data_IF_154938230479
#
_entry.id   IF_154938230479
#
_cell.length_a   1.000
_cell.length_b   1.000
_cell.length_c   1.000
_cell.angle_alpha   90.00
_cell.angle_beta   90.00
_cell.angle_gamma   90.00
#
_symmetry.space_group_name_H-M   'P 1'
#
loop_
_entity.id
_entity.type
_entity.pdbx_description
1 polymer ?
#
# COMPACT_ATOMS: atom_id res chain seq x y z
N UNK A 1 10.39 18.04 7.17
CA UNK A 1 10.98 19.76 8.34
C UNK A 1 11.91 20.40 8.05
N UNK A 2 12.73 20.22 7.40
CA UNK A 2 14.34 21.04 7.28
C UNK A 2 13.26 22.32 6.82
N UNK A 3 12.75 22.36 5.41
CA UNK A 3 12.09 23.41 4.62
C UNK A 3 11.21 24.47 5.45
N UNK A 4 10.53 23.92 6.27
CA UNK A 4 9.55 24.86 7.15
C UNK A 4 10.88 25.17 8.34
N UNK A 5 11.59 24.83 8.58
CA UNK A 5 12.62 25.14 9.75
C UNK A 5 13.26 25.93 8.77
N UNK A 6 13.59 26.48 7.73
CA UNK A 6 14.63 27.41 7.29
C UNK A 6 13.57 28.16 6.87
N UNK A 7 12.10 28.46 6.79
CA UNK A 7 11.11 29.14 6.21
C UNK A 7 10.67 30.03 8.07
N UNK A 8 10.78 28.71 9.05
CA UNK A 8 10.49 29.86 10.28
C UNK A 8 11.66 30.28 10.22
N UNK A 9 12.89 30.09 10.07
CA UNK A 9 13.84 31.16 10.85
C UNK A 9 14.33 32.70 9.93
N UNK A 10 13.87 32.59 8.62
CA UNK A 10 13.46 33.61 7.51
C UNK A 10 12.34 34.73 7.95
N UNK A 11 11.20 33.67 8.55
CA UNK A 11 10.35 34.73 9.43
C UNK A 11 11.24 35.41 10.85
N UNK A 12 11.67 35.31 11.10
CA UNK A 12 11.97 35.20 12.61
C UNK A 12 12.57 37.03 11.80
N UNK A 13 13.78 36.46 11.03
CA UNK A 13 14.65 37.38 10.92
C UNK A 13 13.80 38.99 9.75
N UNK A 14 12.72 37.98 9.65
CA UNK A 14 12.12 38.88 8.63
C UNK A 14 10.77 40.08 9.55
N UNK A 15 10.57 39.56 10.36
CA UNK A 15 9.28 40.10 12.01
C UNK A 15 10.84 41.17 12.53
N UNK A 16 12.28 40.70 12.69
CA UNK A 16 13.00 41.44 13.51
C UNK A 16 13.21 42.65 12.52
N UNK A 17 13.47 42.22 11.43
CA UNK A 17 13.84 43.97 10.38
C UNK A 17 12.64 44.73 10.52
N UNK A 18 11.45 44.24 11.25
CA UNK A 18 9.92 44.80 10.77
C UNK A 18 9.68 46.05 12.28
N UNK A 19 10.13 45.57 13.30
CA UNK A 19 10.48 45.91 14.23
C UNK A 19 8.78 46.39 14.49
N UNK A 20 8.61 48.11 15.19
CA UNK A 20 6.69 48.01 15.29
C UNK A 20 5.96 48.47 14.20
N UNK A 21 6.31 47.95 12.91
CA UNK A 21 5.28 47.77 11.83
C UNK A 21 5.12 46.59 11.64
N UNK A 22 5.48 45.83 11.87
CA UNK A 22 5.00 44.10 12.38
C UNK A 22 3.49 43.73 13.14
N UNK A 23 2.63 43.56 12.61
CA UNK A 23 1.22 43.23 13.51
C UNK A 23 1.40 41.93 13.95
N UNK A 24 1.76 41.20 14.95
CA UNK A 24 1.11 40.21 15.68
C UNK A 24 0.20 39.92 15.41
N UNK A 25 -0.37 38.79 14.54
CA UNK A 25 -1.99 38.41 14.63
C UNK A 25 -1.90 36.99 14.27
N UNK A 26 -0.84 36.25 14.71
CA UNK A 26 -0.61 34.86 15.00
C UNK A 26 -0.82 33.79 13.45
N UNK A 27 -1.09 34.60 12.46
CA UNK A 27 -0.99 33.84 11.13
C UNK A 27 0.46 32.86 10.97
N UNK A 28 0.29 32.08 10.18
CA UNK A 28 1.70 31.25 9.68
C UNK A 28 1.78 31.86 8.20
N UNK A 29 0.41 31.89 7.19
CA UNK A 29 0.63 33.03 6.18
C UNK A 29 0.07 34.29 6.54
N UNK A 30 0.85 35.33 6.56
CA UNK A 30 0.76 36.91 6.96
C UNK A 30 1.15 37.45 5.95
N UNK A 31 0.54 39.06 5.42
CA UNK A 31 1.39 39.82 4.56
C UNK A 31 2.47 39.74 5.22
N UNK A 32 3.26 41.07 3.77
CA UNK A 32 4.80 41.75 4.37
C UNK A 32 4.53 42.47 5.87
N UNK A 33 3.79 42.90 6.13
CA UNK A 33 3.51 43.69 7.86
C UNK A 33 2.87 43.43 8.71
N UNK A 34 2.45 41.63 8.67
CA UNK A 34 2.09 40.42 9.45
C UNK A 34 0.53 40.61 9.74
N UNK A 35 -0.24 41.02 8.60
CA UNK A 35 -1.69 41.28 8.90
C UNK A 35 -2.41 39.62 8.16
N UNK A 36 -3.46 40.11 8.24
CA UNK A 36 -4.01 38.56 7.74
C UNK A 36 -4.04 38.68 6.32
N UNK A 37 -4.10 37.33 5.74
CA UNK A 37 -4.18 37.55 4.40
C UNK A 37 -5.34 36.83 4.06
N UNK A 38 -5.87 37.50 2.71
CA UNK A 38 -7.06 37.55 2.36
C UNK A 38 -7.36 36.58 1.90
N UNK A 39 -8.22 35.31 1.39
CA UNK A 39 -8.36 34.34 0.59
C UNK A 39 -8.10 34.82 -1.15
N UNK A 40 -8.23 35.78 -1.51
CA UNK A 40 -8.44 36.18 -2.93
C UNK A 40 -6.72 36.14 -3.38
N UNK A 41 -5.91 36.71 -2.18
CA UNK A 41 -4.52 37.18 -2.54
C UNK A 41 -3.65 36.06 -3.00
N UNK A 42 -4.15 34.21 -2.16
CA UNK A 42 -3.98 33.46 -2.81
C UNK A 42 -4.00 32.95 -4.53
N UNK A 43 -5.45 33.43 -4.91
CA UNK A 43 -6.09 32.97 -6.08
C UNK A 43 -4.68 34.20 -7.33
N UNK A 44 -4.48 35.37 -6.57
CA UNK A 44 -3.45 36.26 -7.36
C UNK A 44 -2.06 35.84 -7.49
N UNK A 45 -1.80 34.81 -6.09
CA UNK A 45 -0.34 34.49 -6.16
C UNK A 45 -0.22 33.37 -7.38
N UNK A 46 -1.34 32.28 -6.71
CA UNK A 46 -1.43 31.55 -8.13
C UNK A 46 -1.41 31.93 -9.41
N UNK A 47 -2.34 32.66 -10.12
CA UNK A 47 -2.53 33.30 -11.22
C UNK A 47 -1.32 33.22 -11.53
N UNK A 48 -0.15 33.58 -10.93
CA UNK A 48 1.27 34.27 -11.43
C UNK A 48 2.16 32.77 -11.22
N UNK A 49 1.89 32.00 -10.50
CA UNK A 49 2.54 30.49 -10.58
C UNK A 49 2.06 29.69 -11.86
N UNK A 50 0.39 30.31 -12.06
CA UNK A 50 0.07 29.43 -13.57
C UNK A 50 0.70 29.96 -14.80
N UNK A 51 0.39 30.70 -14.92
CA UNK A 51 0.46 31.51 -16.41
C UNK A 51 2.10 31.41 -16.44
N UNK A 52 3.22 31.28 -15.40
CA UNK A 52 4.75 31.19 -15.52
C UNK A 52 4.60 29.45 -16.19
N UNK A 53 3.55 28.54 -15.27
CA UNK A 53 3.15 27.20 -15.48
C UNK A 53 2.70 26.59 -17.14
N UNK A 54 2.30 28.14 -17.96
CA UNK A 54 1.51 28.32 -19.11
C UNK A 54 -0.19 26.87 -18.53
N UNK A 55 -0.28 27.05 -17.82
CA UNK A 55 -1.42 26.52 -17.33
C UNK A 55 -2.60 27.25 -18.07
N UNK A 56 -3.91 26.68 -18.33
CA UNK A 56 -5.39 26.98 -18.96
C UNK A 56 -5.96 28.09 -17.61
N UNK A 57 -6.08 29.27 -18.01
CA UNK A 57 -7.04 30.91 -17.28
C UNK A 57 -7.67 29.67 -16.41
N UNK A 58 -8.94 29.03 -17.24
CA UNK A 58 -9.69 27.91 -15.68
C UNK A 58 -9.08 27.54 -15.08
N UNK A 59 -8.15 26.96 -14.98
CA UNK A 59 -6.65 25.94 -14.18
C UNK A 59 -7.09 26.94 -12.55
N UNK A 60 -7.40 26.15 -11.39
CA UNK A 60 -7.72 26.71 -10.21
C UNK A 60 -6.61 26.39 -9.19
N UNK A 61 -6.80 26.96 -8.07
CA UNK A 61 -6.40 26.07 -6.32
C UNK A 61 -7.36 25.18 -6.50
N UNK A 62 -8.57 24.91 -6.23
CA UNK A 62 -9.28 24.21 -6.99
C UNK A 62 -9.20 22.72 -7.45
N UNK A 63 -9.26 22.66 -8.70
CA UNK A 63 -8.15 22.45 -9.40
C UNK A 63 -6.92 21.31 -9.38
N UNK A 64 -6.15 22.40 -8.06
CA UNK A 64 -5.03 21.55 -7.62
C UNK A 64 -5.29 20.81 -6.87
N UNK A 65 -6.12 21.41 -5.83
CA UNK A 65 -6.76 20.69 -5.08
C UNK A 65 -7.50 19.29 -5.31
N UNK A 66 -8.07 19.01 -6.32
CA UNK A 66 -8.44 18.07 -6.79
C UNK A 66 -7.31 16.87 -7.21
N UNK A 67 -5.76 17.61 -8.11
CA UNK A 67 -4.94 16.68 -8.71
C UNK A 67 -3.93 16.11 -7.23
N UNK A 68 -3.94 17.19 -6.41
CA UNK A 68 -3.11 16.29 -5.03
C UNK A 68 -4.03 14.94 -4.53
N UNK A 69 -5.86 15.42 -4.59
CA UNK A 69 -6.62 14.17 -4.06
C UNK A 69 -6.29 13.34 -4.90
N UNK A 70 -6.38 13.28 -6.28
CA UNK A 70 -6.68 11.77 -7.09
C UNK A 70 -5.04 11.39 -7.06
N UNK A 71 -3.86 12.13 -6.55
CA UNK A 71 -2.46 11.16 -6.33
C UNK A 71 -2.69 10.57 -5.26
N UNK A 72 -3.22 11.62 -4.20
CA UNK A 72 -3.35 10.00 -3.02
C UNK A 72 -4.13 9.12 -2.79
N UNK A 73 -5.52 9.20 -3.71
CA UNK A 73 -5.87 7.60 -3.42
C UNK A 73 -5.17 6.57 -4.35
N UNK A 74 -4.02 7.00 -4.78
CA UNK A 74 -3.90 5.75 -5.58
C UNK A 74 -2.30 5.59 -4.35
N UNK A 75 -2.25 5.89 -3.29
CA UNK A 75 -0.90 5.99 -2.49
C UNK A 75 -1.37 5.20 -1.25
N UNK A 76 -2.49 6.01 -0.72
CA UNK A 76 -3.22 5.53 0.96
C UNK A 76 -5.04 5.21 0.48
N UNK A 77 -5.29 4.94 2.08
CA UNK A 77 -6.51 4.37 1.96
C UNK A 77 -7.87 5.58 1.32
N UNK A 78 -8.85 5.55 1.03
CA UNK A 78 -9.39 6.21 0.53
C UNK A 78 -9.99 7.16 2.11
N UNK A 79 -10.27 6.70 3.26
CA UNK A 79 -10.33 7.03 4.40
C UNK A 79 -9.79 8.29 4.81
N UNK A 80 -8.27 7.98 4.32
CA UNK A 80 -7.31 8.92 5.03
C UNK A 80 -7.23 10.20 4.42
N UNK A 81 -7.70 10.02 2.63
CA UNK A 81 -7.51 11.14 1.40
C UNK A 81 -8.86 11.66 1.93
N UNK A 82 -10.22 11.02 2.53
CA UNK A 82 -11.03 12.14 3.08
C UNK A 82 -10.98 13.16 4.15
N UNK A 83 -10.28 12.32 5.17
CA UNK A 83 -9.90 13.09 6.30
C UNK A 83 -8.38 13.74 6.05
N UNK A 84 -7.71 14.01 5.27
CA UNK A 84 -6.76 15.00 4.78
C UNK A 84 -7.37 16.11 4.17
N UNK A 85 -8.22 15.64 3.14
CA UNK A 85 -9.16 16.76 2.88
C UNK A 85 -10.06 17.40 3.46
N UNK A 86 -10.37 16.76 4.68
CA UNK A 86 -11.49 17.65 5.61
C UNK A 86 -12.99 18.14 5.39
N UNK A 87 -13.07 16.50 4.49
CA UNK A 87 -14.41 16.42 4.29
C UNK A 87 -15.07 15.30 4.94
N UNK A 88 -16.56 16.09 5.64
CA UNK A 88 -17.02 15.72 6.39
C UNK A 88 -17.60 14.42 6.33
N UNK A 89 -17.83 13.79 4.75
CA UNK A 89 -18.47 12.58 4.79
C UNK A 89 -17.71 12.02 3.52
N UNK A 90 -17.52 10.60 3.59
CA UNK A 90 -16.08 9.68 2.65
C UNK A 90 -16.73 10.01 0.90
N UNK A 91 -18.02 9.60 1.17
CA UNK A 91 -18.60 9.75 0.12
C UNK A 91 -18.54 10.78 -1.18
N UNK A 92 -18.20 12.10 -0.92
CA UNK A 92 -17.32 13.13 -1.40
C UNK A 92 -16.26 13.55 -1.85
N UNK A 93 -15.56 12.24 -1.63
CA UNK A 93 -14.09 11.92 -2.08
C UNK A 93 -14.59 10.53 -2.78
N UNK A 94 -15.56 9.89 -2.45
CA UNK A 94 -15.74 8.21 -3.69
C UNK A 94 -15.69 8.89 -4.91
N UNK A 95 -17.15 9.80 -5.10
CA UNK A 95 -17.71 10.04 -6.07
C UNK A 95 -17.24 10.89 -6.53
N UNK A 96 -15.98 11.32 -6.40
CA UNK A 96 -15.52 12.19 -7.46
C UNK A 96 -13.68 11.20 -8.35
N UNK A 97 -13.74 10.07 -6.92
CA UNK A 97 -12.55 9.15 -7.24
C UNK A 97 -12.56 7.90 -7.44
N UNK A 98 -14.02 7.46 -7.83
CA UNK A 98 -14.15 6.52 -7.70
C UNK A 98 -13.48 5.36 -9.44
N UNK A 99 -13.32 5.53 -10.02
CA UNK A 99 -12.30 5.39 -11.25
C UNK A 99 -11.02 4.89 -10.49
N UNK A 100 -10.65 5.46 -9.71
CA UNK A 100 -8.83 5.44 -9.51
C UNK A 100 -9.42 4.28 -8.32
N UNK A 101 -10.31 4.29 -7.32
CA UNK A 101 -10.70 3.65 -6.31
C UNK A 101 -10.54 1.72 -6.72
N UNK A 102 -11.31 2.29 -8.02
CA UNK A 102 -11.88 0.76 -8.62
C UNK A 102 -10.71 -0.06 -9.43
N UNK A 103 -9.68 1.14 -9.74
CA UNK A 103 -8.20 0.52 -10.42
C UNK A 103 -7.48 -0.27 -9.04
N UNK A 104 -7.49 0.28 -7.71
CA UNK A 104 -6.48 0.24 -6.63
C UNK A 104 -7.35 -0.92 -6.12
N UNK A 105 -8.75 -1.58 -6.18
CA UNK A 105 -9.51 -2.18 -5.79
C UNK A 105 -8.89 -3.75 -7.06
N UNK A 106 -9.10 -3.36 -8.44
CA UNK A 106 -8.34 -4.62 -8.81
C UNK A 106 -7.19 -5.05 -8.91
N UNK A 107 -6.22 -3.76 -8.52
CA UNK A 107 -4.90 -4.13 -8.19
C UNK A 107 -4.77 -5.28 -6.93
N UNK A 108 -5.48 -4.63 -5.94
CA UNK A 108 -5.85 -5.81 -4.30
C UNK A 108 -5.96 -7.20 -4.93
N UNK A 109 -7.29 -7.45 -6.08
CA UNK A 109 -7.82 -8.95 -6.36
C UNK A 109 -6.76 -9.15 -7.33
N UNK A 110 -6.00 -9.18 -7.83
CA UNK A 110 -4.85 -9.78 -8.64
C UNK A 110 -3.60 -10.07 -7.64
N UNK A 111 -3.48 -9.24 -6.67
CA UNK A 111 -2.51 -9.62 -5.65
C UNK A 111 -2.72 -11.00 -4.96
N UNK A 112 -4.15 -10.60 -4.44
CA UNK A 112 -5.21 -12.17 -3.69
C UNK A 112 -4.98 -13.03 -4.44
N UNK A 113 -5.28 -12.88 -5.59
CA UNK A 113 -5.08 -14.10 -6.66
C UNK A 113 -3.87 -15.37 -6.85
N UNK A 114 -2.83 -14.02 -6.71
CA UNK A 114 -1.35 -14.63 -7.04
C UNK A 114 -1.23 -15.26 -5.54
N UNK A 115 -1.52 -14.58 -4.08
CA UNK A 115 -1.15 -15.29 -2.76
C UNK A 115 -1.71 -16.74 -2.91
N UNK A 116 -3.17 -16.52 -3.21
CA UNK A 116 -3.73 -17.94 -3.76
C UNK A 116 -3.39 -18.97 -4.40
N UNK A 117 -2.60 -18.54 -5.43
CA UNK A 117 -2.21 -19.49 -5.96
C UNK A 117 -0.82 -20.01 -5.95
N UNK A 118 -0.04 -18.94 -5.75
CA UNK A 118 0.97 -19.46 -4.81
C UNK A 118 0.81 -20.29 -3.38
N UNK A 119 0.11 -20.42 -2.86
CA UNK A 119 -0.77 -21.31 -1.52
C UNK A 119 -0.77 -22.84 -2.38
N UNK A 120 -1.47 -22.72 -3.40
CA UNK A 120 -1.87 -24.01 -3.59
C UNK A 120 -0.43 -24.58 -4.55
N UNK A 121 -0.20 -23.79 -5.21
CA UNK A 121 1.44 -24.66 -5.84
C UNK A 121 2.61 -25.41 -4.73
N UNK A 122 2.54 -24.46 -3.45
CA UNK A 122 3.28 -24.61 -2.01
C UNK A 122 2.70 -26.16 -1.57
N UNK A 123 1.52 -26.61 -1.46
CA UNK A 123 0.37 -27.03 -0.64
C UNK A 123 0.71 -28.90 -2.03
N UNK A 124 0.61 -28.10 -3.70
CA UNK A 124 1.16 -29.63 -4.24
C UNK A 124 2.53 -30.01 -4.35
N UNK A 125 3.71 -28.99 -4.77
CA UNK A 125 4.69 -29.49 -3.95
C UNK A 125 5.23 -30.15 -2.98
N UNK A 126 4.58 -29.85 -2.05
CA UNK A 126 4.55 -30.26 -0.54
C UNK A 126 4.08 -32.05 -0.39
N UNK A 127 3.04 -32.20 -1.39
CA UNK A 127 2.60 -33.81 -1.74
C UNK A 127 3.25 -34.27 -2.39
N UNK A 128 3.20 -34.00 -3.14
CA UNK A 128 4.44 -34.58 -4.38
C UNK A 128 5.77 -35.06 -3.56
N UNK A 129 6.38 -33.87 -2.98
CA UNK A 129 7.96 -34.37 -1.69
C UNK A 129 7.34 -35.48 -1.12
N UNK A 130 6.31 -34.95 -0.76
CA UNK A 130 6.20 -36.43 0.62
C UNK A 130 5.88 -37.99 -0.06
N UNK A 131 5.11 -38.11 -1.01
CA UNK A 131 4.72 -39.11 -1.55
C UNK A 131 6.26 -39.57 -2.45
N UNK A 132 6.71 -38.97 -2.69
CA UNK A 132 8.47 -39.81 -3.62
C UNK A 132 9.07 -39.46 -2.12
N UNK A 133 9.35 -39.41 -0.96
CA UNK A 133 10.17 -39.43 0.22
C UNK A 133 9.43 -41.38 0.77
N UNK A 134 8.18 -41.24 0.67
CA UNK A 134 7.39 -42.68 1.30
C UNK A 134 8.12 -43.97 0.54
N UNK A 135 8.00 -43.20 -1.01
CA UNK A 135 8.40 -44.34 -1.94
C UNK A 135 10.07 -44.70 -1.65
N UNK A 136 11.07 -44.05 -1.44
CA UNK A 136 12.08 -43.83 -1.28
C UNK A 136 12.44 -44.85 -0.28
N UNK A 137 11.46 -44.66 0.93
CA UNK A 137 11.80 -45.49 2.27
C UNK A 137 11.40 -47.09 2.48
N UNK A 138 10.39 -47.08 1.57
CA UNK A 138 9.58 -48.42 0.81
C UNK A 138 10.92 -49.06 0.45
N UNK A 139 11.30 -48.41 -0.87
CA UNK A 139 12.18 -49.10 -1.52
C UNK A 139 13.42 -49.81 -0.82
N UNK A 140 14.17 -48.53 0.19
CA UNK A 140 15.06 -49.24 0.89
C UNK A 140 14.95 -49.95 2.57
N UNK A 141 13.50 -50.18 2.91
CA UNK A 141 13.16 -51.20 3.65
C UNK A 141 12.63 -52.26 3.04
N UNK A 142 11.99 -52.57 1.94
CA UNK A 142 12.15 -53.54 0.96
C UNK A 142 13.46 -54.49 0.16
N UNK A 143 14.35 -53.43 0.26
CA UNK A 143 15.99 -53.88 0.29
C UNK A 143 16.50 -54.23 1.42
N UNK A 144 16.47 -54.11 2.40
CA UNK A 144 17.10 -54.23 4.33
C UNK A 144 16.16 -55.67 4.65
N UNK A 145 15.08 -55.77 4.29
CA UNK A 145 14.16 -57.50 4.71
C UNK A 145 14.51 -58.45 3.43
N UNK A 146 15.34 -57.93 2.10
CA UNK A 146 15.47 -58.73 1.19
C UNK A 146 14.25 -59.03 0.16
N UNK A 147 13.28 -58.67 -0.12
CA UNK A 147 12.54 -58.29 -1.53
C UNK A 147 13.01 -57.67 -2.43
N UNK A 148 13.00 -58.68 -3.82
CA UNK A 148 13.12 -58.06 -4.76
C UNK A 148 12.66 -57.22 -5.79
N UNK A 149 11.26 -57.01 -5.00
CA UNK A 149 9.96 -56.49 -5.97
C UNK A 149 9.29 -55.72 -4.83
N UNK A 150 8.93 -54.08 -4.96
CA UNK A 150 7.50 -53.59 -4.20
C UNK A 150 6.48 -54.04 -4.02
N UNK A 151 5.68 -54.70 -5.30
CA UNK A 151 5.03 -55.33 -5.15
C UNK A 151 4.66 -56.55 -3.60
N UNK A 152 6.32 -57.67 -4.05
CA UNK A 152 6.05 -58.47 -2.68
C UNK A 152 5.82 -57.85 -0.91
N UNK A 153 6.93 -56.71 -1.56
CA UNK A 153 6.94 -55.74 0.04
C UNK A 153 5.58 -55.30 0.71
N UNK A 154 4.82 -54.71 -0.19
CA UNK A 154 3.28 -54.45 -0.03
C UNK A 154 2.31 -55.69 0.35
N UNK A 155 2.26 -56.89 -0.28
CA UNK A 155 1.64 -57.83 0.01
C UNK A 155 2.19 -58.36 1.29
N UNK A 156 3.37 -58.52 1.96
CA UNK A 156 3.43 -59.24 3.11
C UNK A 156 3.53 -57.47 3.92
N UNK A 157 3.49 -56.51 3.58
CA UNK A 157 3.02 -55.58 4.70
C UNK A 157 1.39 -55.97 4.96
N UNK A 158 0.64 -55.91 4.13
CA UNK A 158 -0.74 -56.40 4.11
C UNK A 158 -1.31 -57.16 4.65
N UNK A 159 -0.13 -58.46 4.52
CA UNK A 159 -0.08 -59.68 5.07
C UNK A 159 -0.38 -59.67 6.56
N UNK A 160 0.59 -59.01 7.22
CA UNK A 160 1.36 -58.63 8.29
C UNK A 160 0.47 -57.67 9.30
N UNK A 161 -0.26 -57.00 8.42
CA UNK A 161 -1.57 -56.15 9.45
C UNK A 161 -2.83 -56.74 9.39
N UNK A 162 -3.04 -57.42 8.11
CA UNK A 162 -4.50 -58.49 8.65
C UNK A 162 -4.03 -59.42 9.83
N UNK A 163 -2.79 -60.14 10.25
CA UNK A 163 -2.28 -60.64 11.25
C UNK A 163 -2.07 -60.02 12.56
N UNK A 164 -2.75 -58.85 12.60
CA UNK A 164 -2.75 -57.64 13.81
C UNK A 164 -1.23 -57.00 14.54
N UNK A 165 -0.01 -57.72 13.10
CA UNK A 165 1.23 -56.93 13.69
C UNK A 165 1.07 -54.91 12.96
N UNK A 166 1.65 -54.84 13.84
CA UNK A 166 2.06 -53.28 13.49
C UNK A 166 3.37 -53.24 13.40
N UNK A 167 3.69 -52.93 11.82
CA UNK A 167 5.45 -52.23 11.39
C UNK A 167 5.19 -51.69 11.01
N UNK A 168 6.27 -50.64 11.97
CA UNK A 168 6.16 -49.27 11.33
C UNK A 168 6.80 -48.99 10.34
N UNK A 169 5.86 -47.86 9.36
CA UNK A 169 7.08 -47.35 8.00
C UNK A 169 7.90 -46.94 8.08
#
# INVERSE_FOLDING_TARGET
MEQLIKYRKWQQDWIESLGDYYKDDDQVFSQSDGSRVTTDIFNKWFKKVRDKAELPEKFTLYNLRHTNLSILVGYVPITTVAQRAGHSTIKTTEEYYIHRVSEADMQASQTLNNVFKTSFENQTKGKEEIEIEEYKRSLEKMKQLGFKTLKEYFEYLNYMKSKGFNIPL
#
